data_IF_146058937665
#
_entry.id   IF_146058937665
#
_cell.length_a   1.000
_cell.length_b   1.000
_cell.length_c   1.000
_cell.angle_alpha   90.00
_cell.angle_beta   90.00
_cell.angle_gamma   90.00
#
_symmetry.space_group_name_H-M   'P 1'
#
loop_
_entity.id
_entity.type
_entity.pdbx_description
1 polymer ?
#
# COMPACT_ATOMS: atom_id res chain seq x y z
N UNK A 1 20.10 -11.85 -7.33
CA UNK A 1 18.98 -11.88 -7.62
C UNK A 1 19.03 -10.91 -8.90
N UNK A 2 18.07 -11.39 -10.09
CA UNK A 2 18.30 -10.39 -11.35
C UNK A 2 17.27 -9.38 -11.13
N UNK A 3 16.91 -8.49 -11.82
CA UNK A 3 16.30 -7.15 -11.26
C UNK A 3 14.80 -7.52 -10.72
N UNK A 4 13.76 -7.57 -10.04
CA UNK A 4 12.53 -7.68 -9.79
C UNK A 4 12.04 -8.84 -9.85
N UNK A 5 13.26 -10.02 -9.35
CA UNK A 5 13.03 -11.43 -8.50
C UNK A 5 12.65 -11.21 -7.11
N UNK A 6 11.74 -12.38 -7.12
CA UNK A 6 10.91 -11.92 -5.82
C UNK A 6 11.95 -13.32 -5.21
N UNK A 7 12.29 -13.70 -4.21
CA UNK A 7 12.96 -14.66 -3.44
C UNK A 7 12.18 -15.50 -2.24
N UNK A 8 11.40 -16.23 -1.90
CA UNK A 8 11.37 -16.63 -0.72
C UNK A 8 12.06 -17.07 0.83
N UNK A 9 12.39 -17.06 1.70
CA UNK A 9 13.89 -17.41 2.76
C UNK A 9 13.00 -17.97 3.48
N UNK A 10 11.65 -18.02 4.22
CA UNK A 10 10.94 -19.10 4.32
C UNK A 10 9.50 -18.68 4.50
N UNK A 11 8.82 -19.74 5.11
CA UNK A 11 7.70 -19.95 5.52
C UNK A 11 7.07 -20.32 6.78
N UNK A 12 5.77 -20.05 7.15
CA UNK A 12 5.59 -20.51 8.28
C UNK A 12 4.36 -20.99 7.90
N UNK A 13 3.79 -21.68 7.68
CA UNK A 13 2.47 -22.35 7.32
C UNK A 13 1.94 -21.24 5.96
N UNK A 14 0.83 -20.55 5.58
CA UNK A 14 0.50 -19.62 4.61
C UNK A 14 1.71 -18.33 5.07
N UNK A 15 2.43 -17.85 5.33
CA UNK A 15 2.79 -16.77 6.00
C UNK A 15 4.53 -17.10 5.16
N UNK A 16 4.79 -15.77 4.71
CA UNK A 16 6.18 -15.76 3.87
C UNK A 16 6.86 -14.39 4.03
N UNK A 17 8.14 -15.19 4.43
CA UNK A 17 9.61 -14.26 4.66
C UNK A 17 10.47 -14.15 3.17
N UNK A 18 10.55 -12.93 2.56
CA UNK A 18 11.40 -13.01 1.29
C UNK A 18 12.14 -11.56 1.53
N UNK A 19 12.77 -11.77 -0.32
CA UNK A 19 13.13 -10.19 -0.64
C UNK A 19 12.90 -9.88 -1.76
N UNK A 20 12.51 -8.79 -2.83
CA UNK A 20 12.68 -8.53 -3.70
C UNK A 20 13.63 -7.24 -4.34
N UNK A 21 14.22 -7.57 -5.11
CA UNK A 21 15.14 -6.15 -5.73
C UNK A 21 14.68 -5.48 -7.11
N UNK A 22 15.14 -4.43 -6.45
CA UNK A 22 14.41 -3.32 -7.60
C UNK A 22 15.65 -2.52 -8.03
N UNK A 23 15.48 -1.41 -8.87
CA UNK A 23 16.74 -0.58 -9.23
C UNK A 23 17.45 0.15 -8.37
N UNK A 24 16.48 0.89 -6.95
CA UNK A 24 17.13 1.68 -6.57
C UNK A 24 17.53 0.80 -4.87
N UNK A 25 17.27 -0.67 -4.84
CA UNK A 25 17.82 -1.49 -3.75
C UNK A 25 16.81 -2.78 -3.54
N UNK A 26 17.14 -3.44 -2.59
CA UNK A 26 16.21 -4.47 -1.91
C UNK A 26 15.48 -4.22 -0.92
N UNK A 27 14.27 -4.49 -0.85
CA UNK A 27 13.16 -4.98 0.17
C UNK A 27 12.71 -6.41 0.57
N UNK A 28 12.98 -6.11 2.12
CA UNK A 28 12.20 -7.31 2.77
C UNK A 28 10.55 -7.57 3.03
N UNK A 29 10.38 -8.65 2.76
CA UNK A 29 8.73 -8.59 3.25
C UNK A 29 8.52 -9.85 4.57
N UNK A 30 7.37 -10.01 4.98
CA UNK A 30 6.48 -8.55 4.96
C UNK A 30 6.91 -8.10 5.44
N UNK A 31 6.00 -6.41 5.02
CA UNK A 31 6.78 -5.15 4.89
C UNK A 31 5.47 -4.20 5.18
N UNK A 32 4.95 -3.37 5.33
CA UNK A 32 4.19 -1.90 5.28
C UNK A 32 4.96 -0.68 4.64
N UNK A 33 4.55 0.13 3.93
CA UNK A 33 4.70 1.20 2.91
C UNK A 33 3.98 2.79 3.55
N UNK A 34 5.06 3.38 3.80
CA UNK A 34 4.27 4.68 4.10
C UNK A 34 3.80 5.05 2.92
N UNK A 35 2.64 5.92 2.98
CA UNK A 35 2.02 6.51 1.77
C UNK A 35 2.70 8.35 1.41
N UNK A 36 3.54 8.36 0.69
CA UNK A 36 3.48 10.00 0.40
C UNK A 36 2.97 10.31 -0.85
N UNK A 37 1.95 10.47 -0.88
CA UNK A 37 1.17 11.05 -2.17
C UNK A 37 1.65 12.36 -2.89
N UNK A 38 1.96 12.72 -2.66
CA UNK A 38 2.76 14.08 -3.45
C UNK A 38 4.09 13.98 -3.44
N UNK A 39 4.81 12.84 -3.08
CA UNK A 39 6.13 12.66 -3.25
C UNK A 39 7.01 12.89 -1.73
N UNK A 40 5.72 12.90 -0.63
CA UNK A 40 6.50 13.20 0.64
C UNK A 40 5.29 12.59 1.78
N UNK A 41 5.70 11.97 2.52
CA UNK A 41 4.86 11.18 3.46
C UNK A 41 4.60 12.31 4.21
N UNK A 42 3.33 12.87 4.58
CA UNK A 42 2.90 13.94 5.02
C UNK A 42 3.32 14.62 6.72
N UNK A 43 4.65 15.62 6.50
CA UNK A 43 4.99 16.10 8.02
C UNK A 43 6.22 14.89 8.15
N UNK A 44 6.69 13.85 7.53
CA UNK A 44 8.14 13.52 7.59
C UNK A 44 8.83 13.56 6.63
N UNK A 45 10.58 14.27 7.26
CA UNK A 45 11.40 14.46 6.21
C UNK A 45 12.18 12.58 5.89
N UNK A 46 12.75 12.78 4.89
CA UNK A 46 13.31 11.39 4.06
C UNK A 46 14.17 10.66 4.83
N UNK A 47 14.93 11.83 6.33
CA UNK A 47 16.08 11.25 6.96
C UNK A 47 14.69 10.05 8.17
N UNK A 48 14.15 10.63 8.59
CA UNK A 48 13.03 10.29 9.54
C UNK A 48 12.52 9.06 8.97
N UNK A 49 12.14 9.07 7.74
CA UNK A 49 11.21 7.39 6.83
C UNK A 49 12.82 6.32 6.79
N UNK A 50 13.95 7.17 7.09
CA UNK A 50 15.27 6.27 6.93
C UNK A 50 15.37 5.72 8.72
N UNK A 51 14.98 6.71 9.42
CA UNK A 51 15.37 6.54 10.99
C UNK A 51 14.61 5.56 11.54
N UNK A 52 13.07 5.49 10.72
CA UNK A 52 11.69 4.66 11.09
C UNK A 52 11.91 3.25 10.54
N UNK A 53 12.52 3.16 9.58
CA UNK A 53 12.80 1.71 8.86
C UNK A 53 12.09 1.53 7.48
N UNK A 54 12.01 2.82 7.04
CA UNK A 54 11.20 2.40 5.58
C UNK A 54 11.58 2.28 4.61
N UNK A 55 11.28 1.01 4.14
CA UNK A 55 12.00 0.13 2.88
C UNK A 55 11.52 0.70 1.49
N UNK A 56 10.31 1.09 1.55
CA UNK A 56 9.95 1.50 0.21
C UNK A 56 8.45 2.82 0.90
N UNK A 57 8.52 3.39 -0.47
CA UNK A 57 7.27 4.87 -0.19
C UNK A 57 6.33 4.46 -1.05
N UNK A 58 5.43 4.59 -1.17
CA UNK A 58 4.01 4.31 -2.09
C UNK A 58 4.02 5.91 -2.29
N UNK A 59 3.89 6.84 -3.80
CA UNK A 59 3.75 7.71 -4.23
C UNK A 59 2.02 7.92 -5.49
N UNK A 60 1.61 9.18 -5.12
CA UNK A 60 0.54 8.73 -5.68
C UNK A 60 0.63 9.66 -6.90
N UNK A 61 0.21 8.66 -8.18
CA UNK A 61 0.44 8.87 -9.89
C UNK A 61 -0.67 9.62 -10.33
N UNK A 62 -1.85 9.55 -9.73
CA UNK A 62 -2.96 11.01 -9.88
C UNK A 62 -2.67 12.49 -9.28
N UNK A 63 -2.20 12.45 -7.84
CA UNK A 63 -1.65 13.38 -7.37
C UNK A 63 -0.40 14.23 -7.91
N UNK A 64 0.76 13.39 -8.63
CA UNK A 64 1.46 13.68 -9.17
C UNK A 64 1.75 14.17 -10.38
N UNK A 65 0.73 13.33 -11.28
CA UNK A 65 0.40 13.89 -13.01
C UNK A 65 -0.38 15.47 -12.86
N UNK A 66 -1.34 15.45 -11.85
CA UNK A 66 -1.93 16.73 -11.72
C UNK A 66 -1.35 17.85 -10.94
N UNK A 67 -0.31 17.36 -10.37
CA UNK A 67 0.90 18.96 -9.78
C UNK A 67 1.50 17.90 -9.19
N UNK A 68 3.27 18.32 -9.57
CA UNK A 68 3.71 19.30 -10.20
C UNK A 68 3.28 18.48 -11.47
N UNK A 69 2.67 17.62 -12.01
CA UNK A 69 3.12 17.12 -13.80
C UNK A 69 4.02 16.06 -14.06
N UNK A 70 4.06 14.90 -14.34
CA UNK A 70 4.98 13.73 -14.55
C UNK A 70 6.49 14.44 -15.69
N UNK A 71 5.78 15.34 -15.97
CA UNK A 71 7.27 15.93 -16.96
C UNK A 71 8.15 16.42 -16.19
N UNK A 72 7.35 17.40 -15.55
CA UNK A 72 8.61 17.76 -14.47
C UNK A 72 9.12 16.97 -13.39
N UNK A 73 9.06 16.04 -12.91
CA UNK A 73 9.50 14.51 -12.24
C UNK A 73 10.33 14.24 -12.92
N UNK A 74 9.43 13.67 -14.01
CA UNK A 74 11.29 12.98 -15.12
C UNK A 74 11.90 14.00 -15.24
N UNK A 75 11.53 15.20 -15.45
CA UNK A 75 12.91 16.26 -15.90
C UNK A 75 13.95 16.31 -14.58
N UNK A 76 13.21 16.11 -13.09
CA UNK A 76 14.06 16.00 -11.89
C UNK A 76 14.79 15.06 -11.75
N UNK A 77 14.82 14.12 -12.56
CA UNK A 77 15.15 12.36 -12.91
C UNK A 77 14.64 11.59 -11.92
N UNK A 78 13.15 11.58 -11.95
CA UNK A 78 12.58 10.82 -11.28
C UNK A 78 11.73 11.07 -10.05
N UNK A 79 10.74 10.37 -9.26
CA UNK A 79 10.58 10.36 -8.05
C UNK A 79 11.20 10.40 -7.13
N UNK A 80 11.89 9.68 -6.91
CA UNK A 80 13.64 9.57 -6.08
C UNK A 80 14.39 10.85 -5.59
N UNK A 81 14.64 11.31 -7.29
CA UNK A 81 15.49 12.19 -7.15
C UNK A 81 14.98 13.50 -6.86
N UNK A 82 13.47 13.29 -7.20
CA UNK A 82 12.20 14.67 -6.78
C UNK A 82 12.75 14.64 -5.30
N UNK A 83 12.07 13.69 -4.56
CA UNK A 83 11.84 13.57 -3.42
C UNK A 83 13.33 13.28 -2.41
N UNK A 84 14.31 13.06 -2.91
CA UNK A 84 15.82 12.89 -2.49
C UNK A 84 15.14 12.00 -1.47
N UNK A 85 14.79 10.45 -1.96
CA UNK A 85 14.78 9.45 -1.65
C UNK A 85 15.47 8.35 -2.66
N UNK A 86 16.65 7.55 -1.56
CA UNK A 86 17.32 6.85 -2.16
C UNK A 86 17.07 5.10 -2.45
N UNK A 87 15.69 4.92 -1.52
CA UNK A 87 15.32 3.66 -1.42
C UNK A 87 14.01 3.47 -2.45
N UNK A 88 14.29 2.00 -2.59
CA UNK A 88 12.56 2.10 -3.23
C UNK A 88 11.63 2.43 -3.89
N UNK A 89 10.57 2.71 -4.90
CA UNK A 89 9.40 3.58 -4.62
C UNK A 89 8.45 2.92 -5.60
N UNK A 90 6.80 2.91 -5.18
CA UNK A 90 5.82 2.46 -5.56
C UNK A 90 4.97 3.45 -6.03
N UNK A 91 4.63 3.12 -7.58
CA UNK A 91 3.18 4.36 -7.78
C UNK A 91 1.93 3.22 -7.92
N UNK A 92 0.90 3.82 -7.33
CA UNK A 92 -0.60 3.22 -7.17
C UNK A 92 -0.55 3.76 -8.89
N UNK A 93 -1.63 3.28 -9.56
CA UNK A 93 -2.20 3.32 -10.91
C UNK A 93 -2.69 5.00 -10.57
N UNK A 94 -3.79 5.30 -9.82
CA UNK A 94 -4.70 6.60 -9.83
C UNK A 94 -6.13 6.27 -9.74
N UNK A 95 -5.65 4.87 -10.30
CA UNK A 95 -7.46 4.55 -10.17
C UNK A 95 -8.73 4.33 -9.78
N UNK A 96 -8.32 4.56 -8.26
CA UNK A 96 -8.94 4.37 -6.87
C UNK A 96 -9.77 6.12 -6.58
N UNK A 97 -8.36 6.83 -7.11
CA UNK A 97 -8.44 8.67 -7.08
C UNK A 97 -9.87 8.98 -7.90
N UNK A 98 -9.73 8.47 -9.26
CA UNK A 98 -10.76 8.60 -10.20
C UNK A 98 -11.80 8.17 -9.78
N UNK A 99 -12.11 7.05 -9.00
CA UNK A 99 -13.17 6.58 -8.78
C UNK A 99 -13.80 7.37 -7.37
N UNK A 100 -12.95 7.79 -6.96
CA UNK A 100 -13.66 8.86 -5.74
C UNK A 100 -13.42 10.38 -5.40
N UNK A 101 -13.12 10.40 -6.15
CA UNK A 101 -12.57 11.81 -5.97
C UNK A 101 -13.25 12.97 -7.42
N UNK A 102 -13.65 11.98 -8.21
CA UNK A 102 -14.04 12.65 -9.95
C UNK A 102 -15.72 12.08 -9.53
N UNK A 103 -16.22 13.47 -9.24
CA UNK A 103 -17.83 13.92 -9.25
C UNK A 103 -18.55 14.09 -10.86
N UNK A 104 -17.26 13.63 -11.63
CA UNK A 104 -17.96 13.90 -13.71
C UNK A 104 -17.38 13.37 -13.95
N UNK A 105 -17.49 11.84 -13.80
CA UNK A 105 -16.45 10.32 -14.43
C UNK A 105 -17.09 10.09 -15.71
N UNK A 106 -17.09 9.45 -16.87
CA UNK A 106 -17.15 8.69 -17.54
C UNK A 106 -16.36 7.32 -18.21
N UNK A 107 -16.66 6.44 -17.85
CA UNK A 107 -15.69 5.59 -18.42
C UNK A 107 -16.09 4.78 -19.27
N UNK A 108 -15.41 4.15 -20.76
CA UNK A 108 -16.17 2.97 -21.82
C UNK A 108 -14.51 2.26 -21.17
N UNK A 109 -14.94 1.28 -22.67
CA UNK A 109 -13.38 0.14 -22.90
C UNK A 109 -12.19 0.69 -23.02
N UNK A 110 -12.15 2.07 -23.48
CA UNK A 110 -11.07 2.63 -23.99
C UNK A 110 -10.36 3.32 -22.38
N UNK A 111 -11.00 3.87 -21.36
CA UNK A 111 -10.62 4.36 -20.47
C UNK A 111 -11.44 5.07 -19.74
N UNK A 112 -11.23 6.00 -19.28
CA UNK A 112 -11.35 7.36 -18.22
C UNK A 112 -11.95 8.28 -18.05
N UNK A 113 -12.88 9.19 -18.76
CA UNK A 113 -12.31 10.63 -18.95
C UNK A 113 -13.26 11.13 -17.58
N UNK A 114 -12.10 11.90 -17.18
CA UNK A 114 -12.62 12.97 -15.75
C UNK A 114 -12.58 14.30 -15.49
N UNK A 115 -13.24 15.05 -14.62
CA UNK A 115 -12.82 16.54 -14.55
C UNK A 115 -11.66 16.59 -13.06
N UNK A 116 -10.71 17.65 -13.20
CA UNK A 116 -10.37 17.70 -12.12
C UNK A 116 -10.71 18.36 -11.43
N UNK A 117 -11.80 18.87 -10.28
CA UNK A 117 -12.27 19.84 -9.71
C UNK A 117 -11.24 20.08 -8.56
N UNK A 118 -10.84 18.80 -7.87
CA UNK A 118 -9.31 19.17 -7.11
C UNK A 118 -8.29 20.26 -7.22
N UNK A 119 -8.51 20.29 -8.46
CA UNK A 119 -7.17 21.20 -9.05
C UNK A 119 -7.67 22.34 -9.61
N UNK A 120 -7.84 22.56 -11.13
CA UNK A 120 -8.11 23.18 -11.56
C UNK A 120 -9.13 23.16 -12.37
N UNK A 121 -10.06 22.25 -12.28
CA UNK A 121 -11.15 21.67 -13.01
C UNK A 121 -11.15 21.28 -15.05
N UNK A 122 -10.05 21.38 -14.91
CA UNK A 122 -9.45 20.62 -16.58
C UNK A 122 -9.98 19.20 -16.88
N UNK A 123 -10.01 18.91 -17.83
CA UNK A 123 -10.69 17.79 -18.39
C UNK A 123 -9.59 17.04 -18.62
N UNK A 124 -9.29 15.63 -18.67
CA UNK A 124 -8.76 14.51 -18.84
C UNK A 124 -9.01 13.21 -19.09
N UNK A 125 -8.55 12.89 -19.83
CA UNK A 125 -8.64 11.10 -20.50
C UNK A 125 -7.77 10.17 -19.92
N UNK A 126 -7.89 9.53 -19.37
CA UNK A 126 -6.93 8.18 -18.92
C UNK A 126 -6.77 6.99 -19.94
N UNK A 127 -6.15 7.12 -20.49
CA UNK A 127 -6.16 5.18 -20.88
C UNK A 127 -5.18 4.32 -20.26
N UNK A 128 -5.18 3.15 -19.95
CA UNK A 128 -4.07 1.85 -19.93
C UNK A 128 -2.72 2.70 -20.35
N UNK A 129 -2.68 2.76 -21.74
CA UNK A 129 -1.17 3.05 -22.39
C UNK A 129 -0.49 4.80 -21.53
N UNK A 130 -1.77 5.57 -21.44
CA UNK A 130 -1.70 6.84 -21.42
C UNK A 130 -0.56 6.46 -19.19
N UNK A 131 -1.52 5.69 -18.46
CA UNK A 131 -1.44 5.54 -17.76
C UNK A 131 0.02 5.03 -16.94
N UNK A 132 -0.05 3.77 -18.07
CA UNK A 132 1.77 3.54 -17.63
C UNK A 132 2.86 4.58 -18.15
N UNK A 133 2.76 5.67 -19.46
CA UNK A 133 3.47 6.78 -19.81
C UNK A 133 3.81 7.72 -18.78
N UNK A 134 2.92 8.03 -17.79
CA UNK A 134 2.55 8.74 -16.51
C UNK A 134 3.80 8.05 -15.48
N UNK A 135 3.58 6.45 -15.51
CA UNK A 135 4.06 5.92 -14.21
C UNK A 135 5.83 5.91 -14.77
N UNK A 136 5.98 5.85 -16.06
CA UNK A 136 7.39 5.38 -16.53
C UNK A 136 7.94 6.71 -16.53
N UNK A 137 7.32 8.00 -16.40
CA UNK A 137 8.08 9.49 -16.54
C UNK A 137 8.01 9.30 -14.83
N UNK A 138 6.71 9.29 -13.94
CA UNK A 138 7.19 9.42 -12.66
C UNK A 138 8.64 8.49 -11.60
N UNK A 139 9.14 7.55 -12.59
CA UNK A 139 10.43 6.42 -12.59
C UNK A 139 10.15 5.74 -11.12
N UNK A 140 9.32 5.42 -10.76
CA UNK A 140 8.80 4.49 -9.25
C UNK A 140 9.38 3.12 -9.93
N UNK A 141 10.47 2.53 -9.06
CA UNK A 141 10.58 1.17 -9.12
C UNK A 141 9.54 -0.12 -9.86
N UNK A 142 8.14 0.26 -9.25
CA UNK A 142 7.12 -0.34 -9.35
C UNK A 142 5.99 0.36 -9.55
N UNK A 143 5.11 -0.09 -10.57
CA UNK A 143 3.95 0.59 -10.89
C UNK A 143 3.00 -0.37 -10.95
N UNK A 144 1.33 0.31 -10.95
CA UNK A 144 0.42 -0.34 -11.16
C UNK A 144 -0.17 -0.47 -12.35
N UNK A 145 -0.81 -1.33 -12.48
CA UNK A 145 -1.93 -1.07 -13.66
C UNK A 145 -2.59 -0.62 -13.60
N UNK A 146 -3.75 0.69 -14.31
CA UNK A 146 -4.60 1.02 -14.43
C UNK A 146 -5.65 -0.21 -14.16
N UNK A 147 -6.66 0.19 -12.79
CA UNK A 147 -8.21 -0.92 -12.82
C UNK A 147 -8.99 -0.16 -12.44
N UNK A 148 -10.28 -0.61 -12.43
CA UNK A 148 -11.33 0.02 -11.85
C UNK A 148 -12.05 -0.87 -10.53
N UNK A 149 -11.65 0.10 -9.62
CA UNK A 149 -12.13 0.04 -8.10
C UNK A 149 -13.53 -0.03 -8.23
N UNK A 150 -14.50 -0.87 -7.73
CA UNK A 150 -15.96 -0.47 -7.25
C UNK A 150 -16.28 -0.63 -5.77
N UNK A 151 -16.93 0.44 -5.39
CA UNK A 151 -16.88 0.45 -3.72
C UNK A 151 -17.88 -0.97 -3.32
N UNK A 152 -17.96 -0.77 -2.09
CA UNK A 152 -18.78 -1.80 -1.51
C UNK A 152 -20.32 -1.18 -0.67
N UNK A 153 -21.30 -1.20 -0.48
CA UNK A 153 -21.96 -2.80 -1.32
C UNK A 153 -21.90 -2.38 -3.04
N UNK A 154 -21.98 -3.59 -3.80
CA UNK A 154 -22.21 -3.68 -5.06
C UNK A 154 -22.85 -4.85 -5.63
N UNK A 155 -23.82 -4.62 -6.89
CA UNK A 155 -24.63 -5.72 -7.41
C UNK A 155 -23.34 -6.69 -7.89
N UNK A 156 -23.66 -8.34 -8.19
CA UNK A 156 -22.48 -9.04 -8.78
C UNK A 156 -22.21 -8.68 -10.26
N UNK A 157 -23.16 -7.94 -10.96
CA UNK A 157 -23.16 -7.76 -12.34
C UNK A 157 -22.72 -6.76 -12.45
N UNK A 158 -22.06 -5.74 -11.72
CA UNK A 158 -21.24 -4.57 -11.71
C UNK A 158 -19.76 -4.50 -11.44
N UNK A 159 -20.00 -5.74 -10.67
CA UNK A 159 -18.32 -6.13 -10.04
C UNK A 159 -17.79 -7.07 -11.24
N UNK A 160 -18.51 -8.01 -12.00
CA UNK A 160 -18.44 -8.59 -12.63
C UNK A 160 -17.63 -7.99 -14.45
N UNK A 161 -18.62 -6.86 -14.75
CA UNK A 161 -18.36 -6.12 -15.25
C UNK A 161 -16.85 -5.21 -14.80
N UNK A 162 -16.79 -4.61 -13.41
CA UNK A 162 -15.76 -3.84 -13.59
C UNK A 162 -14.40 -4.85 -13.35
N UNK A 163 -14.55 -6.01 -12.85
CA UNK A 163 -13.22 -7.22 -12.92
C UNK A 163 -13.15 -7.51 -14.19
N UNK A 164 -14.24 -7.66 -15.30
CA UNK A 164 -13.64 -8.10 -16.48
C UNK A 164 -12.57 -6.35 -17.30
N UNK A 165 -13.41 -5.50 -16.96
CA UNK A 165 -12.15 -4.24 -17.96
C UNK A 165 -11.28 -4.20 -16.75
N UNK A 166 -11.18 -4.28 -15.49
CA UNK A 166 -9.57 -4.63 -15.11
C UNK A 166 -8.48 -5.02 -15.82
N UNK A 167 -8.93 -6.55 -15.83
CA UNK A 167 -8.12 -7.47 -16.64
C UNK A 167 -7.69 -6.74 -18.18
N UNK A 168 -8.84 -6.58 -19.19
CA UNK A 168 -8.24 -5.88 -20.50
C UNK A 168 -7.65 -4.75 -20.42
N UNK A 169 -8.06 -4.23 -19.07
CA UNK A 169 -7.03 -2.88 -19.02
C UNK A 169 -5.27 -3.18 -18.24
N UNK A 170 -5.31 -4.38 -17.84
CA UNK A 170 -3.81 -4.77 -17.66
C UNK A 170 -3.25 -5.66 -18.45
N UNK A 171 -4.00 -6.08 -19.64
CA UNK A 171 -3.50 -6.36 -20.85
C UNK A 171 -2.55 -5.08 -21.70
N UNK A 172 -3.06 -4.58 -21.58
CA UNK A 172 -2.90 -2.96 -22.52
C UNK A 172 -2.00 -2.21 -21.95
N UNK A 173 -1.64 -2.13 -20.20
CA UNK A 173 -0.79 -1.82 -19.56
C UNK A 173 0.60 -2.66 -20.02
N UNK A 174 0.18 -3.80 -19.37
CA UNK A 174 1.72 -4.73 -19.74
C UNK A 174 2.39 -4.95 -21.37
N UNK A 175 1.41 -4.62 -22.02
CA UNK A 175 2.14 -4.36 -23.79
C UNK A 175 2.66 -2.85 -23.77
N UNK A 176 1.82 -1.66 -23.16
CA UNK A 176 2.33 -0.59 -23.11
C UNK A 176 3.41 -0.30 -22.16
N UNK A 177 4.05 -1.44 -21.28
CA UNK A 177 5.35 -0.63 -20.38
C UNK A 177 6.53 -1.34 -20.93
N UNK A 178 6.97 -0.21 -21.46
CA UNK A 178 9.04 -0.65 -21.88
C UNK A 178 9.56 0.02 -20.83
N UNK A 179 9.24 0.35 -19.88
CA UNK A 179 10.97 0.68 -18.80
C UNK A 179 11.72 0.08 -18.18
N UNK A 180 12.61 -0.26 -18.26
CA UNK A 180 13.75 -1.43 -18.12
C UNK A 180 13.61 -1.70 -16.46
N UNK A 181 14.32 -0.34 -16.11
CA UNK A 181 14.06 -0.31 -15.06
C UNK A 181 13.07 -0.32 -13.66
N UNK A 182 12.01 -0.78 -14.44
CA UNK A 182 10.63 -0.69 -13.35
C UNK A 182 10.14 -2.25 -13.87
N UNK A 183 8.92 -2.06 -12.93
CA UNK A 183 8.12 -3.60 -13.29
C UNK A 183 6.57 -3.23 -13.21
N UNK A 184 6.13 -3.99 -13.58
CA UNK A 184 4.40 -3.24 -13.47
C UNK A 184 4.04 -4.60 -12.29
N UNK A 185 3.01 -4.14 -11.85
CA UNK A 185 2.27 -5.46 -10.99
C UNK A 185 0.67 -5.52 -11.38
N UNK A 186 0.50 -6.43 -11.51
CA UNK A 186 -1.04 -6.56 -11.86
C UNK A 186 -2.09 -6.44 -11.41
N UNK A 187 -3.28 -6.14 -10.97
CA UNK A 187 -4.29 -6.33 -9.59
C UNK A 187 -5.19 -6.79 -9.97
N UNK A 188 -5.62 -7.67 -8.86
CA UNK A 188 -6.80 -8.68 -8.82
C UNK A 188 -7.86 -8.36 -8.30
N UNK A 189 -9.12 -7.95 -8.80
CA UNK A 189 -10.29 -7.47 -8.39
C UNK A 189 -11.43 -8.53 -8.41
N UNK A 190 -12.51 -7.88 -7.98
CA UNK A 190 -13.27 -8.93 -7.98
C UNK A 190 -14.64 -8.77 -6.37
N UNK A 191 -14.56 -7.35 -6.15
CA UNK A 191 -15.52 -7.55 -4.77
C UNK A 191 -15.30 -8.60 -3.76
N UNK A 192 -16.36 -9.03 -3.35
CA UNK A 192 -16.28 -9.58 -1.85
C UNK A 192 -17.11 -11.36 -3.18
N UNK A 193 -16.45 -11.45 -4.15
CA UNK A 193 -16.95 -12.45 -4.86
C UNK A 193 -15.75 -13.57 -5.24
N UNK A 194 -15.72 -14.27 -4.71
CA UNK A 194 -14.28 -15.71 -4.71
C UNK A 194 -14.43 -15.91 -5.94
N UNK A 195 -15.19 -16.49 -6.73
CA UNK A 195 -15.35 -16.87 -8.20
C UNK A 195 -15.09 -16.10 -9.07
N UNK A 196 -15.32 -14.89 -8.97
CA UNK A 196 -14.86 -13.48 -9.82
C UNK A 196 -13.68 -13.24 -10.02
N UNK A 197 -12.84 -13.15 -8.29
CA UNK A 197 -11.55 -13.04 -7.82
C UNK A 197 -10.69 -14.30 -8.62
N UNK A 198 -11.06 -15.22 -8.45
CA UNK A 198 -9.89 -16.24 -8.75
C UNK A 198 -10.40 -15.96 -10.45
N UNK A 199 -11.16 -16.14 -11.61
CA UNK A 199 -11.44 -15.52 -12.91
C UNK A 199 -10.31 -14.54 -13.30
N UNK A 200 -10.66 -13.46 -12.19
CA UNK A 200 -9.35 -12.40 -12.34
C UNK A 200 -8.09 -13.11 -12.26
N UNK A 201 -7.68 -13.68 -11.13
CA UNK A 201 -6.52 -14.12 -11.22
C UNK A 201 -6.00 -15.12 -12.59
N UNK A 202 -6.66 -16.28 -12.72
CA UNK A 202 -7.05 -16.88 -14.05
C UNK A 202 -6.31 -15.73 -15.49
N UNK A 203 -7.64 -14.93 -15.66
CA UNK A 203 -7.22 -13.83 -16.43
C UNK A 203 -5.62 -12.83 -16.71
N UNK A 204 -5.46 -12.61 -15.55
CA UNK A 204 -4.20 -12.44 -15.53
C UNK A 204 -2.79 -13.10 -15.73
N UNK A 205 -2.75 -14.41 -14.92
CA UNK A 205 -2.14 -15.56 -15.74
C UNK A 205 -2.02 -15.58 -16.55
N UNK A 206 -3.05 -16.02 -17.92
CA UNK A 206 -2.85 -15.85 -18.60
C UNK A 206 -2.68 -14.78 -19.82
N UNK A 207 -2.87 -13.72 -19.29
CA UNK A 207 -2.24 -12.61 -20.15
C UNK A 207 -0.78 -12.11 -20.02
N UNK A 208 0.21 -12.60 -18.78
CA UNK A 208 1.28 -12.83 -18.88
C UNK A 208 1.67 -13.93 -19.80
N UNK A 209 1.05 -15.13 -19.64
CA UNK A 209 1.78 -16.32 -20.27
C UNK A 209 1.72 -15.59 -21.89
N UNK A 210 0.67 -15.19 -22.27
CA UNK A 210 0.66 -14.90 -24.01
C UNK A 210 1.39 -13.94 -24.15
N UNK A 211 1.57 -12.83 -23.34
CA UNK A 211 2.92 -11.74 -23.70
C UNK A 211 4.16 -12.42 -23.63
N UNK A 212 4.69 -13.36 -22.74
CA UNK A 212 5.55 -13.86 -22.66
C UNK A 212 5.91 -14.70 -23.83
N UNK A 213 4.54 -15.32 -24.75
CA UNK A 213 5.23 -16.37 -25.62
C UNK A 213 5.60 -15.10 -26.98
N UNK A 214 4.68 -14.19 -26.75
CA UNK A 214 5.69 -13.03 -27.71
C UNK A 214 6.12 -12.33 -27.73
N UNK A 215 7.58 -12.57 -26.28
CA UNK A 215 8.58 -11.63 -26.19
C UNK A 215 8.37 -10.76 -25.51
N UNK A 216 7.40 -10.37 -25.23
CA UNK A 216 6.96 -9.48 -23.69
C UNK A 216 7.42 -9.63 -22.70
N UNK A 217 6.39 -8.91 -22.01
CA UNK A 217 7.19 -9.03 -20.44
C UNK A 217 6.27 -9.54 -19.39
N UNK A 218 6.69 -10.16 -18.00
CA UNK A 218 6.05 -10.70 -16.87
C UNK A 218 5.66 -9.08 -16.02
N UNK A 219 4.41 -9.93 -15.43
CA UNK A 219 3.97 -8.81 -14.24
C UNK A 219 5.48 -9.47 -13.34
N UNK A 220 5.89 -7.82 -12.04
CA UNK A 220 6.79 -8.41 -10.85
C UNK A 220 5.94 -8.56 -9.93
N UNK A 221 4.29 -8.42 -9.90
CA UNK A 221 4.02 -9.00 -8.43
C UNK A 221 2.44 -8.74 -8.88
N UNK A 222 1.84 -8.95 -7.73
CA UNK A 222 0.40 -8.58 -7.88
C UNK A 222 -0.35 -8.24 -6.65
N UNK A 223 -1.23 -6.84 -7.11
CA UNK A 223 -1.87 -7.12 -5.96
C UNK A 223 -3.37 -7.06 -5.98
N UNK A 224 -4.11 -7.18 -4.35
CA UNK A 224 -5.11 -7.71 -4.73
C UNK A 224 -6.03 -6.36 -4.02
N UNK A 225 -6.53 -5.63 -5.13
CA UNK A 225 -7.49 -4.39 -4.89
C UNK A 225 -8.90 -4.92 -4.62
N UNK A 226 -10.03 -3.48 -4.63
CA UNK A 226 -11.34 -4.05 -4.11
C UNK A 226 -11.29 -4.51 -3.01
N UNK A 227 -10.57 -4.54 -1.66
CA UNK A 227 -10.90 -4.09 -0.23
C UNK A 227 -10.74 -2.99 0.49
N UNK A 228 -10.89 -3.19 1.75
CA UNK A 228 -10.84 -1.67 2.39
C UNK A 228 -11.62 -0.71 1.32
N UNK A 229 -12.69 -1.17 0.93
CA UNK A 229 -13.56 0.12 0.24
C UNK A 229 -15.20 0.51 0.79
N UNK A 230 -15.41 0.17 2.10
CA UNK A 230 -16.51 0.19 3.13
C UNK A 230 -16.87 -1.32 3.63
N UNK A 231 -16.02 -2.39 3.18
CA UNK A 231 -17.11 -3.82 3.57
C UNK A 231 -16.63 -4.07 4.76
N UNK A 232 -17.25 -4.59 6.07
CA UNK A 232 -16.63 -4.85 7.24
C UNK A 232 -15.28 -6.42 7.08
N UNK A 233 -14.21 -5.69 8.05
CA UNK A 233 -13.35 -6.44 7.55
C UNK A 233 -13.12 -8.08 7.80
N UNK A 234 -14.06 -8.76 8.39
CA UNK A 234 -14.31 -10.33 8.31
C UNK A 234 -14.35 -10.67 6.67
N UNK A 235 -15.36 -9.95 6.21
CA UNK A 235 -15.93 -10.21 4.85
C UNK A 235 -14.90 -10.39 3.94
N UNK A 236 -13.83 -9.47 4.18
CA UNK A 236 -12.70 -9.77 3.25
C UNK A 236 -11.82 -10.49 3.27
N UNK A 237 -11.88 -11.09 4.39
CA UNK A 237 -10.89 -12.36 4.83
C UNK A 237 -11.72 -13.66 4.53
N UNK A 238 -13.03 -13.98 4.29
CA UNK A 238 -13.72 -15.18 3.58
C UNK A 238 -13.51 -15.08 2.27
N UNK A 239 -12.71 -14.52 1.53
CA UNK A 239 -11.77 -14.52 0.24
C UNK A 239 -10.46 -14.36 0.27
N UNK A 240 -10.08 -13.39 0.65
CA UNK A 240 -8.55 -13.02 0.78
C UNK A 240 -7.12 -14.49 0.93
N UNK A 241 -7.77 -15.68 1.99
CA UNK A 241 -6.57 -16.35 1.41
C UNK A 241 -6.61 -17.45 0.38
N UNK A 242 -7.98 -17.54 0.06
CA UNK A 242 -8.24 -18.10 -1.56
C UNK A 242 -7.73 -17.47 -2.93
N UNK A 243 -7.70 -16.44 -2.87
CA UNK A 243 -7.10 -15.07 -3.56
C UNK A 243 -5.34 -15.10 -3.41
N UNK A 244 -4.82 -15.08 -2.49
CA UNK A 244 -3.65 -14.63 -2.25
C UNK A 244 -2.96 -16.48 -2.66
N UNK A 245 -3.33 -17.49 -1.83
CA UNK A 245 -3.03 -18.87 -2.51
C UNK A 245 -2.85 -18.87 -3.65
N UNK A 246 -3.94 -18.31 -4.86
CA UNK A 246 -3.94 -18.75 -6.09
C UNK A 246 -3.04 -17.86 -6.87
N UNK A 247 -1.96 -17.15 -6.33
CA UNK A 247 -1.26 -16.39 -6.91
C UNK A 247 0.05 -17.16 -7.04
N UNK A 248 0.93 -16.87 -8.11
CA UNK A 248 2.10 -17.49 -7.89
C UNK A 248 3.00 -16.99 -7.03
N UNK A 249 3.90 -18.34 -6.05
CA UNK A 249 5.19 -18.06 -5.36
C UNK A 249 6.47 -17.16 -5.44
N UNK A 250 6.71 -17.25 -6.82
CA UNK A 250 7.65 -16.47 -7.07
C UNK A 250 7.31 -15.05 -7.09
N UNK A 251 6.61 -14.07 -6.47
CA UNK A 251 6.57 -12.86 -7.28
C UNK A 251 5.18 -12.44 -5.55
N UNK A 252 5.69 -11.07 -5.12
CA UNK A 252 5.08 -10.17 -4.34
C UNK A 252 3.61 -10.31 -4.05
N UNK A 253 3.01 -10.80 -3.45
CA UNK A 253 1.67 -10.65 -2.96
C UNK A 253 1.08 -8.84 -2.01
N UNK A 254 0.41 -8.26 -2.68
CA UNK A 254 0.37 -7.24 -2.36
C UNK A 254 -1.07 -6.46 -1.83
N UNK A 255 -1.49 -6.34 -0.73
CA UNK A 255 -2.50 -5.60 -0.41
C UNK A 255 -3.23 -4.68 -0.13
N UNK A 256 -3.70 -3.83 -1.14
CA UNK A 256 -3.83 -2.52 -1.10
C UNK A 256 -4.84 -1.82 0.04
N UNK A 257 -4.02 -0.44 0.37
CA UNK A 257 -4.69 -0.16 1.01
C UNK A 257 -4.97 0.12 2.42
N UNK A 258 -4.83 -1.40 3.10
CA UNK A 258 -4.88 -1.97 4.05
C UNK A 258 -4.05 -1.72 5.05
N UNK A 259 -4.21 -0.92 6.32
CA UNK A 259 -3.03 -0.45 7.57
C UNK A 259 -3.90 -0.65 8.76
N UNK A 260 -4.86 -1.12 9.15
CA UNK A 260 -5.25 -1.54 10.44
C UNK A 260 -4.60 -2.30 11.01
N UNK A 261 -3.50 -2.87 12.46
CA UNK A 261 -2.20 -3.72 12.92
C UNK A 261 -3.09 -5.06 12.68
N UNK A 262 -4.17 -5.50 12.90
CA UNK A 262 -4.74 -6.90 13.47
C UNK A 262 -4.84 -7.17 12.29
N UNK A 263 -5.42 -6.26 11.27
CA UNK A 263 -5.52 -6.94 9.34
C UNK A 263 -4.43 -7.34 8.83
N UNK A 264 -3.18 -6.10 9.26
CA UNK A 264 -1.90 -6.79 8.56
C UNK A 264 -1.35 -8.16 9.27
N UNK A 265 -1.90 -8.23 10.53
CA UNK A 265 -1.27 -9.72 11.14
C UNK A 265 -1.89 -10.83 10.26
N UNK A 266 -3.69 -10.89 10.20
CA UNK A 266 -4.28 -11.49 9.86
C UNK A 266 -3.90 -11.93 8.09
N UNK A 267 -3.57 -11.01 7.62
CA UNK A 267 -3.28 -10.98 5.90
C UNK A 267 -1.91 -11.85 5.61
N UNK A 268 -1.33 -11.78 6.52
CA UNK A 268 0.34 -12.08 6.64
C UNK A 268 -0.24 -14.06 6.65
N UNK A 269 -0.75 -14.10 7.92
CA UNK A 269 -1.23 -15.33 7.66
C UNK A 269 -1.79 -15.78 6.99
N UNK A 270 -2.42 -15.15 5.78
CA UNK A 270 -2.57 -15.77 4.58
C UNK A 270 -1.92 -15.65 3.31
N UNK A 271 -1.09 -15.49 3.50
CA UNK A 271 0.54 -15.08 2.29
C UNK A 271 0.28 -14.18 1.65
N UNK A 272 -0.21 -13.34 2.33
CA UNK A 272 -0.14 -11.41 1.96
C UNK A 272 1.59 -11.03 2.42
N UNK A 273 2.21 -10.23 1.63
CA UNK A 273 3.70 -9.83 1.61
C UNK A 273 3.70 -8.22 2.14
N UNK A 274 2.82 -7.35 0.93
CA UNK A 274 3.06 -6.17 1.05
C UNK A 274 1.52 -5.09 1.26
N UNK A 275 2.07 -4.02 1.81
CA UNK A 275 0.16 -3.56 2.58
C UNK A 275 0.91 -2.15 2.56
N UNK A 276 0.18 -1.25 2.17
CA UNK A 276 -0.16 0.35 2.40
C UNK A 276 -0.77 1.12 3.15
N UNK A 277 -1.49 2.19 3.58
CA UNK A 277 -2.28 3.10 4.25
C UNK A 277 -1.61 3.86 4.44
N UNK A 278 -2.62 5.12 4.48
CA UNK A 278 -2.21 6.19 5.03
C UNK A 278 -3.02 6.69 6.28
N UNK A 279 -3.22 5.43 6.92
CA UNK A 279 -4.18 5.64 7.92
C UNK A 279 -2.96 5.90 9.28
N UNK A 280 -1.97 5.48 9.17
CA UNK A 280 -0.64 5.59 10.57
C UNK A 280 -0.89 7.45 10.80
N UNK A 281 -0.50 8.25 9.33
CA UNK A 281 -0.43 9.72 9.48
C UNK A 281 -1.49 10.30 9.34
N UNK A 282 -2.63 9.75 9.13
CA UNK A 282 -4.01 10.53 9.27
C UNK A 282 -4.32 10.46 10.53
N UNK A 283 -4.44 9.09 11.26
CA UNK A 283 -4.67 9.17 12.65
C UNK A 283 -4.07 9.57 13.24
N UNK A 284 -2.70 9.81 13.18
CA UNK A 284 -1.74 10.75 14.45
C UNK A 284 -1.87 12.28 14.25
N UNK A 285 -2.16 12.85 12.79
CA UNK A 285 -2.62 13.81 12.88
C UNK A 285 -4.18 14.45 13.21
N UNK A 286 -4.45 13.49 13.56
CA UNK A 286 -6.03 13.67 14.44
C UNK A 286 -5.70 13.29 15.81
N UNK A 287 -4.36 13.39 16.32
CA UNK A 287 -4.00 12.76 17.86
C UNK A 287 -4.37 11.61 18.39
N UNK A 288 -3.77 10.67 17.65
CA UNK A 288 -4.26 8.88 17.57
C UNK A 288 -3.25 8.26 17.60
N UNK A 289 -3.00 7.65 18.49
CA UNK A 289 -1.55 7.07 18.62
C UNK A 289 -1.70 5.34 18.28
N UNK A 290 -1.17 4.60 17.69
CA UNK A 290 -0.99 3.08 18.28
C UNK A 290 -0.30 2.62 18.93
N UNK A 291 -0.63 1.75 19.99
CA UNK A 291 0.27 1.18 20.85
C UNK A 291 -0.53 -0.70 21.03
N UNK A 292 0.72 -1.44 21.25
CA UNK A 292 0.72 -2.39 22.02
C UNK A 292 -0.37 -2.98 23.24
N UNK A 293 -1.36 -1.85 23.31
CA UNK A 293 -2.16 -1.20 24.56
C UNK A 293 -3.43 -1.37 23.75
N UNK A 294 -3.40 -0.75 22.62
CA UNK A 294 -4.48 -0.25 21.65
C UNK A 294 -4.42 0.38 21.34
N UNK A 295 -5.27 1.16 20.71
CA UNK A 295 -5.57 3.08 20.42
C UNK A 295 -5.86 4.11 21.35
N UNK A 296 -4.61 4.98 21.29
CA UNK A 296 -4.65 6.02 22.28
C UNK A 296 -5.30 7.12 21.36
N UNK A 297 -6.35 7.88 22.25
CA UNK A 297 -6.31 9.13 21.61
C UNK A 297 -5.65 10.44 22.74
N UNK A 298 -4.82 10.77 22.35
CA UNK A 298 -4.21 11.90 23.15
C UNK A 298 -4.77 13.35 23.82
N UNK A 299 -5.77 13.10 23.05
CA UNK A 299 -6.67 14.34 23.78
C UNK A 299 -7.20 14.02 24.84
N UNK A 300 -7.21 12.36 25.08
CA UNK A 300 -7.72 12.46 26.93
C UNK A 300 -7.23 12.95 27.97
N UNK A 301 -7.59 13.45 29.28
CA UNK A 301 -7.23 13.66 30.42
C UNK A 301 -6.12 12.83 31.09
N UNK A 302 -6.49 11.74 31.04
CA UNK A 302 -5.61 10.74 31.60
C UNK A 302 -4.02 10.87 31.03
N UNK A 303 -3.88 11.38 30.15
CA UNK A 303 -2.55 11.59 29.75
C UNK A 303 -2.24 12.75 30.21
N UNK A 304 -2.54 13.64 30.91
CA UNK A 304 -2.21 15.26 31.21
C UNK A 304 -0.92 14.79 32.16
N UNK A 305 -0.63 14.15 32.96
CA UNK A 305 0.48 13.43 34.00
C UNK A 305 1.07 12.44 33.90
N UNK A 306 0.96 11.76 32.60
CA UNK A 306 1.57 10.65 32.16
C UNK A 306 2.66 10.62 31.56
N UNK A 307 3.93 11.02 32.53
CA UNK A 307 5.17 10.79 31.68
C UNK A 307 6.42 9.82 31.06
N UNK A 308 5.44 8.48 30.54
CA UNK A 308 5.96 7.05 30.00
C UNK A 308 5.41 7.87 28.65
N UNK A 309 6.07 7.08 27.72
CA UNK A 309 6.13 6.76 25.87
C UNK A 309 4.79 6.59 25.67
N UNK A 310 4.69 6.97 24.16
CA UNK A 310 3.49 6.69 24.07
C UNK A 310 3.32 4.75 23.88
N UNK A 311 4.29 4.08 23.68
CA UNK A 311 4.32 2.71 23.83
C UNK A 311 5.54 2.30 24.77
N UNK A 312 5.76 1.58 25.48
CA UNK A 312 6.62 0.57 26.71
C UNK A 312 7.41 -0.23 25.53
N UNK A 313 6.97 -0.70 24.74
CA UNK A 313 7.17 -1.52 24.00
C UNK A 313 8.16 -1.06 22.22
N UNK A 314 7.43 -0.05 22.12
CA UNK A 314 7.93 0.65 20.94
C UNK A 314 9.51 1.23 21.47
N UNK A 315 10.26 1.37 20.43
CA UNK A 315 11.85 2.04 20.32
C UNK A 315 12.17 3.24 19.09
N UNK A 316 10.79 3.26 18.74
CA UNK A 316 11.24 4.43 18.04
C UNK A 316 11.94 5.81 18.08
N UNK A 317 12.16 6.85 17.69
CA UNK A 317 12.89 7.93 18.58
C UNK A 317 11.45 8.53 19.21
N UNK A 318 10.42 8.97 19.06
CA UNK A 318 9.15 9.35 19.64
C UNK A 318 9.51 8.77 21.24
N UNK A 319 9.10 7.61 21.28
CA UNK A 319 8.98 6.94 22.05
C UNK A 319 10.04 6.69 23.64
N UNK A 320 11.26 7.20 22.67
CA UNK A 320 12.86 7.41 23.63
C UNK A 320 12.86 8.25 24.10
N UNK A 321 12.39 9.60 23.32
CA UNK A 321 12.55 11.08 23.45
C UNK A 321 11.39 11.85 24.43
N UNK A 322 10.02 11.21 24.00
CA UNK A 322 8.78 12.00 24.60
C UNK A 322 8.05 11.33 25.47
N UNK A 323 7.17 12.26 26.33
CA UNK A 323 6.48 10.99 27.46
C UNK A 323 4.64 11.68 26.63
N UNK A 324 3.72 10.68 27.02
CA UNK A 324 2.32 11.01 26.63
C UNK A 324 1.66 12.28 27.10
N UNK A 325 2.74 12.81 28.35
CA UNK A 325 2.06 14.39 28.64
C UNK A 325 2.33 15.36 27.96
N UNK A 326 3.43 15.19 27.23
CA UNK A 326 3.93 16.52 26.49
C UNK A 326 3.22 16.25 24.96
N UNK A 327 3.33 15.26 24.26
CA UNK A 327 2.40 14.59 23.08
C UNK A 327 0.83 14.91 23.49
N UNK A 328 0.54 14.92 24.20
CA UNK A 328 -1.04 15.42 24.72
C UNK A 328 -1.32 16.84 24.57
N UNK A 329 -0.38 17.41 25.10
CA UNK A 329 0.08 19.07 25.53
C UNK A 329 0.20 19.48 24.10
N UNK A 330 0.72 19.28 22.96
CA UNK A 330 1.06 19.36 21.85
C UNK A 330 0.09 19.39 20.95
N UNK A 331 -1.13 18.05 20.99
CA UNK A 331 -2.27 18.19 20.15
C UNK A 331 -3.30 19.07 21.15
N UNK A 332 -3.01 19.04 22.21
CA UNK A 332 -4.23 19.97 22.19
C UNK A 332 -4.10 21.47 22.27
N UNK A 333 -3.07 22.13 21.78
CA UNK A 333 -2.46 23.22 21.62
C UNK A 333 -2.39 23.22 20.09
N UNK A 334 -2.83 22.49 19.28
CA UNK A 334 -2.94 22.01 17.80
C UNK A 334 -1.64 22.28 17.65
N UNK A 335 -0.50 22.63 17.93
CA UNK A 335 0.57 22.18 17.32
C UNK A 335 1.14 21.24 16.03
N UNK A 336 1.78 21.75 15.21
CA UNK A 336 2.22 20.69 14.02
C UNK A 336 2.67 19.70 14.40
N UNK A 337 4.13 20.05 15.67
CA UNK A 337 4.66 19.11 16.17
C UNK A 337 4.13 17.59 16.95
N UNK A 338 2.73 17.92 17.45
CA UNK A 338 1.70 16.56 17.86
C UNK A 338 1.95 16.00 17.02
N UNK A 339 1.23 16.02 15.74
CA UNK A 339 0.73 15.30 14.59
C UNK A 339 1.83 14.60 14.01
N UNK A 340 3.15 15.34 13.31
CA UNK A 340 4.26 14.86 13.25
C UNK A 340 4.80 13.93 14.20
N UNK A 341 5.04 13.68 15.11
CA UNK A 341 5.29 12.89 16.09
C UNK A 341 4.57 11.93 15.98
N UNK A 342 3.46 11.79 16.51
CA UNK A 342 2.38 10.09 16.07
C UNK A 342 2.48 10.11 15.02
N UNK A 343 2.21 10.50 13.73
CA UNK A 343 2.79 9.97 12.29
C UNK A 343 4.29 9.49 12.26
N UNK A 344 5.04 9.65 13.15
CA UNK A 344 6.49 9.20 12.99
C UNK A 344 6.37 7.72 14.04
N UNK A 345 5.57 8.20 15.19
CA UNK A 345 5.43 6.60 16.14
C UNK A 345 4.68 5.64 15.08
N UNK A 346 3.32 5.78 14.87
CA UNK A 346 2.28 5.34 14.00
C UNK A 346 3.01 4.28 12.96
N UNK A 347 3.86 5.12 12.19
CA UNK A 347 4.46 4.37 10.54
C UNK A 347 5.63 3.42 11.56
N UNK A 348 6.45 3.43 12.50
CA UNK A 348 7.35 2.60 13.11
C UNK A 348 6.23 1.73 13.54
N UNK A 349 5.52 1.59 14.28
CA UNK A 349 4.77 0.70 15.20
C UNK A 349 4.44 0.14 14.02
N UNK A 350 3.60 0.40 12.47
CA UNK A 350 3.92 -0.79 11.47
C UNK A 350 4.76 -1.22 10.95
N UNK A 351 5.67 -0.74 10.70
CA UNK A 351 6.99 -1.29 10.21
C UNK A 351 7.51 -2.12 11.20
N UNK A 352 7.64 -1.91 12.55
CA UNK A 352 8.23 -2.90 13.41
C UNK A 352 6.89 -4.40 13.49
N UNK A 353 6.07 -3.73 13.39
CA UNK A 353 4.89 -5.02 13.42
C UNK A 353 5.30 -5.84 12.24
N UNK A 354 5.40 -5.95 11.42
CA UNK A 354 6.09 -6.38 9.81
C UNK A 354 7.18 -6.94 10.57
N UNK A 355 8.18 -6.45 10.82
CA UNK A 355 9.30 -7.06 11.35
C UNK A 355 9.50 -7.87 12.52
N UNK A 356 8.71 -7.84 13.42
CA UNK A 356 8.40 -9.03 13.98
C UNK A 356 7.42 -10.31 13.61
N UNK A 357 6.76 -9.94 12.48
CA UNK A 357 6.00 -11.43 11.63
C UNK A 357 6.86 -11.73 11.12
N UNK A 358 8.22 -10.90 10.56
CA UNK A 358 9.07 -11.67 9.72
C UNK A 358 9.70 -12.55 10.24
N UNK A 359 10.67 -11.91 11.05
CA UNK A 359 11.20 -13.21 12.67
C UNK A 359 10.56 -13.82 12.94
N UNK A 360 9.48 -14.32 13.16
CA UNK A 360 8.65 -15.43 13.47
C UNK A 360 8.15 -16.24 12.25
N UNK A 361 8.48 -15.75 11.15
CA UNK A 361 7.93 -17.00 9.97
C UNK A 361 9.88 -17.12 9.47
N UNK A 362 10.54 -16.29 9.64
CA UNK A 362 12.16 -17.09 10.06
C UNK A 362 12.44 -18.40 10.84
N UNK A 363 11.89 -18.24 11.86
CA UNK A 363 11.62 -18.73 13.00
C UNK A 363 10.83 -20.45 13.27
N UNK A 364 9.78 -20.46 11.90
CA UNK A 364 8.87 -21.01 11.95
C UNK A 364 7.82 -21.22 13.16
N UNK A 365 7.63 -20.16 13.84
CA UNK A 365 6.79 -19.20 14.93
C UNK A 365 5.69 -18.51 14.59
N UNK A 366 5.43 -18.60 13.07
CA UNK A 366 4.25 -17.62 12.75
C UNK A 366 2.36 -17.83 13.84
N UNK A 367 2.32 -18.95 13.68
CA UNK A 367 1.28 -19.38 14.28
C UNK A 367 1.06 -19.08 16.10
N UNK A 368 2.57 -19.06 16.87
CA UNK A 368 2.58 -18.54 18.12
C UNK A 368 2.44 -17.33 17.58
N UNK A 369 3.08 -15.88 17.11
CA UNK A 369 3.36 -14.86 17.15
C UNK A 369 1.74 -14.34 16.68
N UNK A 370 0.71 -14.80 15.94
CA UNK A 370 -0.39 -14.48 15.40
C UNK A 370 -1.24 -14.75 16.65
N UNK A 371 -0.91 -15.66 17.60
CA UNK A 371 -1.97 -15.86 18.53
C UNK A 371 -1.67 -15.09 19.97
N UNK A 372 -0.33 -14.60 20.33
CA UNK A 372 0.39 -13.76 20.60
C UNK A 372 -0.74 -12.41 20.84
N UNK A 373 -0.63 -11.75 19.14
CA UNK A 373 -1.03 -10.76 18.69
C UNK A 373 -2.53 -10.81 19.41
N UNK A 374 -3.35 -11.68 18.40
CA UNK A 374 -4.94 -11.81 19.02
C UNK A 374 -5.30 -11.60 20.12
N UNK A 375 -4.57 -12.09 21.24
CA UNK A 375 -4.70 -12.45 22.32
C UNK A 375 -4.48 -10.97 23.30
N UNK A 376 -3.51 -10.22 22.47
CA UNK A 376 -3.03 -9.23 23.22
C UNK A 376 -3.87 -7.78 23.23
N UNK A 377 -4.17 -6.98 24.08
CA UNK A 377 -5.53 -5.40 24.72
C UNK A 377 -5.17 -4.99 23.45
N UNK A 378 -4.25 -4.95 22.32
CA UNK A 378 -3.83 -3.93 21.04
C UNK A 378 -4.61 -4.59 20.07
N UNK A 379 -4.84 -5.89 19.89
CA UNK A 379 -5.53 -6.55 19.03
C UNK A 379 -7.36 -6.41 18.63
N UNK A 380 -7.89 -5.95 19.82
CA UNK A 380 -9.41 -5.83 20.37
C UNK A 380 -9.65 -4.30 20.11
N UNK A 381 -8.65 -3.69 19.91
CA UNK A 381 -8.96 -2.34 19.38
C UNK A 381 -8.76 -1.65 17.92
N UNK A 382 -8.37 -2.66 17.65
CA UNK A 382 -8.13 -2.63 15.95
C UNK A 382 -8.70 -3.51 15.09
#
# INVERSE_FOLDING_TARGET
>A
MALFDYMIEATSGHARAGSYETAHGSFKTPMFMPVGTHATVKGITVDQLHELGSQVVLANTYHLYMRPGADLVEEAGGVQKFMSYDGPMLTDSGGFQLFSLAHMMSEDDEGVSFQSLDYDGSKHRWTPELNMRIQEKIGADVCMQLDQCIGYPAERKDVAASTKLSWEWAERCLRAHEKPDQTLFGIVQGGMFEDLRLESVQHLLQIEQESLANGGRRFGGFGIGGYSVGEPHDVMFETLGTVARSLPDDRPRYLMGVGNPTTLVRAVREGVDMFDCVLPTRTGRMGTAFSSQGRMNMRNAKYAHDFGPLDPECTCPVCRNHSRAYIRHLVKQKEMLGGILLSMHNIHFLIDLMARAREAILADAYEEFYQSWMSSPGAKDY
#
